data_IF_847358664252
#
_entry.id   IF_847358664252
#
_cell.length_a   1.000
_cell.length_b   1.000
_cell.length_c   1.000
_cell.angle_alpha   90.00
_cell.angle_beta   90.00
_cell.angle_gamma   90.00
#
_symmetry.space_group_name_H-M   'P 1'
#
loop_
_entity.id
_entity.type
_entity.pdbx_description
1 polymer ?
#
# COMPACT_ATOMS: atom_id res chain seq x y z
N UNK A 1 -53.22 19.74 -79.88
CA UNK A 1 -53.74 21.11 -78.99
C UNK A 1 -54.15 19.76 -77.90
N UNK A 2 -53.25 19.91 -76.95
CA UNK A 2 -53.22 19.78 -75.16
C UNK A 2 -53.96 18.54 -74.84
N UNK A 3 -53.88 16.96 -74.93
CA UNK A 3 -54.18 16.07 -73.98
C UNK A 3 -53.62 15.62 -72.82
N UNK A 4 -54.06 16.17 -71.52
CA UNK A 4 -53.23 15.66 -70.30
C UNK A 4 -53.39 14.73 -70.04
N UNK A 5 -52.29 14.23 -69.25
CA UNK A 5 -51.96 12.45 -68.18
C UNK A 5 -50.76 13.11 -67.35
N UNK A 6 -51.49 13.20 -66.08
CA UNK A 6 -50.55 13.14 -64.72
C UNK A 6 -50.46 11.63 -64.19
N UNK A 7 -48.45 11.74 -64.25
CA UNK A 7 -47.66 10.65 -63.70
C UNK A 7 -47.83 10.58 -62.10
N UNK A 8 -48.08 9.96 -61.25
CA UNK A 8 -48.14 9.74 -59.92
C UNK A 8 -46.19 9.48 -59.41
N UNK A 9 -45.73 10.60 -58.72
CA UNK A 9 -44.34 10.59 -58.31
C UNK A 9 -44.82 9.44 -57.50
N UNK A 10 -43.97 8.07 -57.24
CA UNK A 10 -43.65 7.48 -56.12
C UNK A 10 -42.98 8.35 -54.86
N UNK A 11 -43.64 7.55 -53.80
CA UNK A 11 -42.66 8.36 -53.33
C UNK A 11 -42.28 7.31 -52.29
N UNK A 12 -40.51 7.58 -52.43
CA UNK A 12 -39.57 6.70 -51.75
C UNK A 12 -39.99 6.72 -50.53
N UNK A 13 -39.02 5.36 -49.51
CA UNK A 13 -39.66 5.03 -48.61
C UNK A 13 -38.42 5.86 -47.08
N UNK A 14 -39.28 6.93 -46.31
CA UNK A 14 -38.58 7.85 -45.37
C UNK A 14 -38.03 7.26 -44.18
N UNK A 15 -36.23 7.05 -44.63
CA UNK A 15 -35.15 6.38 -43.53
C UNK A 15 -35.59 6.93 -42.17
N UNK A 16 -36.08 6.07 -41.46
CA UNK A 16 -36.68 6.20 -40.07
C UNK A 16 -34.98 6.28 -39.72
N UNK A 17 -35.12 7.35 -39.03
CA UNK A 17 -34.00 8.04 -38.29
C UNK A 17 -33.70 7.11 -37.01
N UNK A 18 -33.03 5.88 -36.42
CA UNK A 18 -33.32 5.63 -35.53
C UNK A 18 -32.14 6.33 -34.63
N UNK A 19 -33.07 6.27 -32.80
CA UNK A 19 -32.39 6.98 -31.81
C UNK A 19 -30.90 5.83 -31.56
N UNK A 20 -29.74 7.23 -31.29
CA UNK A 20 -28.61 6.89 -31.15
C UNK A 20 -28.93 5.82 -30.07
N UNK A 21 -28.32 4.43 -29.79
CA UNK A 21 -28.10 3.46 -28.47
C UNK A 21 -27.08 3.96 -27.89
N UNK A 22 -27.87 4.47 -26.66
CA UNK A 22 -26.70 4.89 -24.91
C UNK A 22 -25.41 3.54 -25.13
N UNK A 23 -24.04 3.45 -25.37
CA UNK A 23 -23.25 2.26 -24.95
C UNK A 23 -22.20 1.99 -25.94
N UNK A 24 -21.80 3.16 -27.48
CA UNK A 24 -21.18 3.30 -27.93
C UNK A 24 -20.42 4.40 -28.47
N UNK A 25 -20.01 5.32 -27.21
CA UNK A 25 -19.13 6.19 -27.31
C UNK A 25 -17.74 5.53 -28.07
N UNK A 26 -17.69 5.29 -29.03
CA UNK A 26 -16.16 5.50 -29.50
C UNK A 26 -15.40 6.67 -28.78
N UNK A 27 -14.13 6.12 -27.74
CA UNK A 27 -13.05 7.10 -27.35
C UNK A 27 -12.98 7.87 -27.69
N UNK A 28 -13.42 9.50 -28.23
CA UNK A 28 -12.88 10.82 -28.84
C UNK A 28 -12.23 11.55 -27.85
N UNK A 29 -10.91 10.81 -27.73
CA UNK A 29 -10.06 11.27 -26.79
C UNK A 29 -8.30 10.69 -26.47
N UNK A 30 -7.62 11.48 -25.72
CA UNK A 30 -6.65 10.28 -25.67
C UNK A 30 -6.36 9.20 -24.43
N UNK A 31 -5.33 8.62 -25.11
CA UNK A 31 -5.49 6.99 -24.69
C UNK A 31 -5.40 7.15 -23.21
N UNK A 32 -4.94 7.93 -22.71
CA UNK A 32 -5.42 8.30 -20.93
C UNK A 32 -6.76 8.78 -20.65
N UNK A 33 -7.67 9.13 -21.59
CA UNK A 33 -9.08 9.65 -21.58
C UNK A 33 -9.78 8.16 -21.74
N UNK A 34 -9.17 6.89 -21.94
CA UNK A 34 -9.71 5.35 -22.00
C UNK A 34 -10.01 5.23 -20.17
N UNK A 35 -11.62 4.97 -19.84
CA UNK A 35 -11.87 4.56 -18.61
C UNK A 35 -12.83 4.72 -18.28
N UNK A 36 -13.43 3.97 -17.25
CA UNK A 36 -14.77 4.85 -16.23
C UNK A 36 -14.35 6.41 -15.48
N UNK A 37 -15.01 6.88 -16.22
CA UNK A 37 -14.71 8.05 -15.73
C UNK A 37 -16.13 8.65 -14.66
N UNK A 38 -16.20 9.14 -13.43
CA UNK A 38 -17.22 9.42 -12.94
C UNK A 38 -17.16 10.82 -12.44
N UNK A 39 -18.22 11.43 -12.10
CA UNK A 39 -18.54 13.00 -11.86
C UNK A 39 -17.60 13.24 -10.91
N UNK A 40 -16.67 14.16 -10.26
CA UNK A 40 -15.99 13.95 -9.13
C UNK A 40 -16.81 15.28 -8.08
N UNK A 41 -17.84 16.16 -9.12
CA UNK A 41 -18.55 17.34 -8.52
C UNK A 41 -18.94 16.98 -6.96
N UNK A 42 -19.66 15.79 -6.94
CA UNK A 42 -19.89 15.66 -5.53
C UNK A 42 -19.06 14.59 -4.80
N UNK A 43 -18.23 14.43 -5.05
CA UNK A 43 -16.79 14.20 -3.65
C UNK A 43 -16.38 15.68 -3.64
N UNK A 44 -17.01 17.06 -3.80
CA UNK A 44 -16.16 18.27 -4.29
C UNK A 44 -17.00 18.87 -2.96
N UNK A 45 -17.59 18.67 -2.51
CA UNK A 45 -18.87 18.84 -1.51
C UNK A 45 -17.68 19.39 -0.14
N UNK A 46 -18.28 20.51 0.47
CA UNK A 46 -17.42 20.25 1.46
C UNK A 46 -17.72 20.18 2.68
N UNK A 47 -16.52 19.57 3.26
CA UNK A 47 -16.32 18.40 4.63
C UNK A 47 -16.43 19.53 5.75
N UNK A 48 -16.89 19.52 6.90
CA UNK A 48 -16.85 20.01 8.01
C UNK A 48 -15.00 19.41 8.84
N UNK A 49 -14.39 20.20 9.51
CA UNK A 49 -12.99 19.55 9.85
C UNK A 49 -13.29 18.43 10.47
N UNK A 50 -14.70 18.76 11.41
CA UNK A 50 -14.56 17.39 12.61
C UNK A 50 -15.24 16.49 11.23
N UNK A 51 -15.37 16.31 10.19
CA UNK A 51 -16.04 15.04 9.34
C UNK A 51 -14.62 14.34 8.96
N UNK A 52 -13.69 15.13 8.33
CA UNK A 52 -12.56 14.59 7.72
C UNK A 52 -11.55 14.40 8.76
N UNK A 53 -11.59 14.84 10.13
CA UNK A 53 -10.59 14.26 11.31
C UNK A 53 -11.19 12.85 11.65
N UNK A 54 -12.94 12.76 11.43
CA UNK A 54 -12.93 11.84 12.47
C UNK A 54 -12.91 10.66 11.11
N UNK A 55 -12.87 10.54 9.76
CA UNK A 55 -12.70 9.90 8.51
C UNK A 55 -11.07 9.70 8.47
N UNK A 56 -10.24 10.57 8.72
CA UNK A 56 -8.99 10.32 9.09
C UNK A 56 -8.66 9.30 10.31
N UNK A 57 -9.19 9.82 11.48
CA UNK A 57 -9.28 8.76 12.60
C UNK A 57 -9.46 7.60 12.11
N UNK A 58 -10.64 7.21 11.51
CA UNK A 58 -11.43 5.73 11.47
C UNK A 58 -10.39 5.30 10.39
N UNK A 59 -9.74 5.53 9.23
CA UNK A 59 -8.37 5.32 8.15
C UNK A 59 -7.09 4.40 8.71
N UNK A 60 -7.18 5.67 9.82
CA UNK A 60 -5.64 4.97 10.87
C UNK A 60 -5.90 3.82 11.58
N UNK A 61 -7.41 3.56 12.47
CA UNK A 61 -7.37 2.71 13.02
C UNK A 61 -7.74 1.80 12.15
N UNK A 62 -8.57 1.37 11.24
CA UNK A 62 -8.65 0.27 10.09
C UNK A 62 -7.28 -0.15 9.37
N UNK A 63 -6.38 0.69 8.88
CA UNK A 63 -5.31 0.30 8.41
C UNK A 63 -4.13 -0.31 9.21
N UNK A 64 -3.87 0.19 10.27
CA UNK A 64 -2.94 -0.07 11.56
C UNK A 64 -3.21 -0.92 12.72
N UNK A 65 -4.32 -1.09 13.07
CA UNK A 65 -5.27 -1.49 14.14
C UNK A 65 -5.17 -1.21 15.71
N UNK A 66 -3.40 -0.38 15.15
CA UNK A 66 -2.72 0.26 16.50
C UNK A 66 -2.57 1.22 16.08
N UNK A 67 -3.14 2.36 16.72
CA UNK A 67 -2.55 4.02 16.01
C UNK A 67 -1.75 4.29 17.16
N UNK A 68 -0.51 5.35 16.68
CA UNK A 68 0.28 6.11 17.79
C UNK A 68 0.25 7.59 16.94
N UNK A 69 1.67 8.08 17.79
CA UNK A 69 2.01 9.09 17.22
C UNK A 69 2.98 9.10 15.88
N UNK A 70 3.47 7.77 15.69
CA UNK A 70 4.38 7.80 14.92
C UNK A 70 3.88 7.15 13.75
N UNK A 71 2.91 6.60 14.10
CA UNK A 71 1.61 6.06 12.71
C UNK A 71 1.27 7.55 11.50
N UNK A 72 0.92 8.14 12.71
CA UNK A 72 0.53 9.58 12.42
C UNK A 72 1.36 10.14 11.43
N UNK A 73 2.45 10.69 11.64
CA UNK A 73 3.76 10.95 10.94
C UNK A 73 4.28 10.30 9.82
N UNK A 74 4.07 8.72 9.85
CA UNK A 74 4.41 8.15 8.95
C UNK A 74 3.97 8.26 7.69
N UNK A 75 2.26 8.58 7.93
CA UNK A 75 0.73 8.54 7.38
C UNK A 75 0.94 10.07 6.50
N UNK A 76 1.35 11.00 6.63
CA UNK A 76 2.11 12.87 6.28
C UNK A 76 0.54 13.18 6.89
N UNK A 77 0.08 12.56 8.28
CA UNK A 77 -1.25 12.95 8.47
C UNK A 77 -1.65 14.97 8.74
N UNK A 78 -2.30 15.30 7.67
CA UNK A 78 -2.27 16.73 7.95
C UNK A 78 -2.83 17.38 9.04
N UNK A 79 -2.36 18.21 10.19
CA UNK A 79 -2.62 18.25 11.73
C UNK A 79 -1.23 17.27 12.28
N UNK A 80 -1.06 16.05 12.01
CA UNK A 80 -0.45 14.92 12.54
C UNK A 80 -1.44 14.52 13.58
N UNK A 81 -0.81 13.80 14.05
CA UNK A 81 -1.42 12.99 15.58
C UNK A 81 -2.70 13.97 16.14
N UNK A 82 -2.29 15.56 17.03
CA UNK A 82 -2.96 16.08 16.95
C UNK A 82 -4.08 16.15 16.36
N UNK A 83 -3.96 16.30 14.89
CA UNK A 83 -5.36 16.53 14.29
C UNK A 83 -6.52 15.60 14.44
N UNK A 84 -5.94 14.46 15.02
CA UNK A 84 -7.47 12.94 15.05
C UNK A 84 -7.46 12.71 16.73
N UNK A 85 -6.54 13.15 17.28
CA UNK A 85 -6.34 12.78 18.81
C UNK A 85 -7.97 13.29 19.80
N UNK A 86 -8.54 14.49 19.16
CA UNK A 86 -9.85 14.46 19.91
C UNK A 86 -11.03 13.19 19.41
N UNK A 87 -10.70 12.94 18.34
CA UNK A 87 -11.54 11.50 18.36
C UNK A 87 -11.24 10.30 18.54
N UNK A 88 -10.00 10.30 18.67
CA UNK A 88 -9.73 9.12 18.83
C UNK A 88 -10.40 8.99 20.76
N UNK A 89 -10.18 10.40 21.50
CA UNK A 89 -10.53 10.26 22.83
C UNK A 89 -12.20 10.16 22.99
N UNK A 90 -12.74 10.72 21.57
CA UNK A 90 -14.22 10.50 22.17
C UNK A 90 -14.35 9.02 21.52
N UNK A 91 -13.62 8.42 20.27
CA UNK A 91 -14.04 7.38 20.55
C UNK A 91 -13.41 6.11 22.09
N UNK A 92 -12.67 6.50 22.21
CA UNK A 92 -12.13 5.95 23.52
C UNK A 92 -13.51 5.61 25.07
N UNK A 93 -13.80 7.09 24.97
CA UNK A 93 -14.79 7.47 25.92
C UNK A 93 -16.27 6.69 25.62
N UNK A 94 -16.58 6.67 24.02
CA UNK A 94 -17.34 6.10 24.08
C UNK A 94 -17.36 4.05 24.07
N UNK A 95 -16.00 3.76 24.40
CA UNK A 95 -15.90 2.27 24.57
C UNK A 95 -15.36 1.75 22.73
N UNK A 96 -15.55 2.34 21.82
CA UNK A 96 -15.22 2.40 20.39
C UNK A 96 -13.68 1.58 20.17
N UNK A 97 -12.39 2.10 20.94
CA UNK A 97 -11.30 1.77 21.13
C UNK A 97 -10.83 1.84 22.45
N UNK A 98 -9.31 1.41 22.21
CA UNK A 98 -9.00 1.08 23.75
C UNK A 98 -7.41 1.96 23.50
N UNK A 99 -7.46 2.81 24.92
CA UNK A 99 -6.43 3.40 25.02
C UNK A 99 -5.36 2.77 25.79
N UNK A 100 -3.95 2.68 26.03
CA UNK A 100 -3.09 2.26 26.19
C UNK A 100 -1.56 1.80 25.79
N UNK A 101 -0.97 1.08 26.15
CA UNK A 101 0.41 0.67 26.01
C UNK A 101 0.47 -0.71 25.32
N UNK A 102 0.21 -0.73 24.16
CA UNK A 102 0.47 -2.04 22.88
C UNK A 102 1.77 -2.44 22.42
N UNK A 103 2.67 -1.40 22.04
CA UNK A 103 3.94 -1.01 21.51
C UNK A 103 5.49 -0.85 22.51
N UNK A 104 6.11 -1.20 22.49
CA UNK A 104 7.35 -0.88 23.34
C UNK A 104 7.73 0.15 22.53
N UNK A 105 8.67 1.07 23.37
CA UNK A 105 9.96 2.06 22.48
C UNK A 105 9.07 3.43 22.16
N UNK A 106 8.16 3.12 22.15
CA UNK A 106 6.47 4.19 21.40
C UNK A 106 6.21 5.03 22.72
N UNK A 107 5.68 6.38 21.94
CA UNK A 107 4.97 6.92 23.11
C UNK A 107 3.84 6.77 23.80
N UNK A 108 3.24 7.21 24.96
CA UNK A 108 2.12 6.69 25.76
C UNK A 108 0.82 6.64 24.92
N UNK A 109 0.34 7.88 24.18
CA UNK A 109 -0.66 7.84 23.93
C UNK A 109 -1.29 7.00 22.55
N UNK A 110 -1.37 5.63 23.12
CA UNK A 110 -1.54 4.66 21.20
C UNK A 110 -3.07 4.39 21.40
N UNK A 111 -4.09 4.07 20.73
CA UNK A 111 -5.27 3.60 20.47
C UNK A 111 -4.98 2.67 19.97
N UNK A 112 -6.28 1.72 20.08
CA UNK A 112 -6.48 0.18 19.12
C UNK A 112 -7.98 -0.16 19.50
N UNK A 113 -8.24 -0.71 17.96
CA UNK A 113 -9.71 -0.94 18.34
C UNK A 113 -9.38 -2.28 18.96
N UNK A 114 -10.50 -2.69 19.56
CA UNK A 114 -10.62 -4.54 20.55
C UNK A 114 -10.43 -5.60 19.59
N UNK A 115 -10.57 -5.48 18.75
CA UNK A 115 -10.03 -7.07 17.85
C UNK A 115 -9.02 -6.65 17.57
N UNK A 116 -8.30 -5.11 17.23
CA UNK A 116 -6.55 -5.60 17.57
C UNK A 116 -5.81 -5.50 18.48
N UNK A 117 -6.16 -5.37 19.82
CA UNK A 117 -5.78 -5.61 21.40
C UNK A 117 -5.97 -7.00 21.45
N UNK A 118 -7.27 -7.79 21.17
CA UNK A 118 -7.46 -9.16 21.34
C UNK A 118 -6.65 -10.02 20.37
N UNK A 119 -6.45 -9.44 19.11
CA UNK A 119 -5.48 -10.28 17.93
C UNK A 119 -3.47 -10.37 18.82
N UNK A 120 -3.30 -9.00 19.24
CA UNK A 120 -2.10 -8.73 20.11
C UNK A 120 -2.11 -9.92 21.39
N UNK A 121 -3.31 -9.92 21.88
CA UNK A 121 -3.07 -11.01 23.49
C UNK A 121 -3.02 -12.29 22.69
N UNK A 122 -3.99 -12.68 21.83
CA UNK A 122 -3.32 -14.00 21.30
C UNK A 122 -2.13 -14.78 20.62
N UNK A 123 -2.08 -13.63 19.90
CA UNK A 123 -0.03 -13.97 19.41
C UNK A 123 0.52 -13.91 20.43
N UNK A 124 0.75 -13.19 21.88
CA UNK A 124 1.47 -13.17 23.00
C UNK A 124 0.93 -15.22 23.57
N UNK A 125 -0.20 -15.30 23.77
CA UNK A 125 -0.61 -16.72 24.42
C UNK A 125 -0.38 -17.69 23.88
N UNK A 126 -0.57 -17.68 22.06
CA UNK A 126 0.31 -18.73 21.15
C UNK A 126 1.75 -18.98 21.64
N UNK A 127 2.15 -17.92 21.45
CA UNK A 127 4.19 -17.72 21.48
C UNK A 127 4.02 -17.69 19.68
N UNK A 128 5.33 -16.70 19.37
CA UNK A 128 5.65 -16.84 18.31
C UNK A 128 5.99 -18.27 17.85
N UNK A 129 4.97 -19.13 17.41
CA UNK A 129 5.58 -20.02 16.33
C UNK A 129 5.85 -19.34 14.83
N UNK A 130 7.12 -19.70 14.94
CA UNK A 130 8.21 -19.39 13.14
C UNK A 130 7.40 -19.37 12.38
N UNK A 131 7.34 -18.40 11.67
CA UNK A 131 6.90 -18.15 10.59
C UNK A 131 7.40 -19.16 9.36
N UNK A 132 6.49 -20.08 8.75
CA UNK A 132 7.07 -21.03 8.29
C UNK A 132 8.07 -19.86 6.58
N UNK A 133 7.68 -19.09 6.52
CA UNK A 133 8.66 -18.20 5.43
C UNK A 133 8.78 -16.76 5.24
N UNK A 134 9.62 -16.21 5.17
CA UNK A 134 9.69 -14.78 4.91
C UNK A 134 8.64 -14.14 3.88
N UNK A 135 8.16 -12.84 4.16
CA UNK A 135 7.08 -11.87 3.87
C UNK A 135 7.93 -10.97 3.28
N UNK A 136 7.80 -10.51 1.59
CA UNK A 136 8.09 -9.44 0.39
C UNK A 136 7.24 -8.31 0.47
N UNK A 137 7.30 -7.16 1.82
CA UNK A 137 6.65 -5.83 1.25
C UNK A 137 7.15 -5.10 0.68
N UNK A 138 6.42 -3.95 -0.39
CA UNK A 138 7.18 -3.01 -0.70
C UNK A 138 7.60 -2.19 0.15
N UNK A 139 8.20 -1.20 0.69
CA UNK A 139 8.91 -0.18 1.65
C UNK A 139 7.83 0.35 2.07
N UNK A 140 7.41 1.31 1.05
CA UNK A 140 5.82 2.13 1.36
C UNK A 140 4.82 1.58 1.51
N UNK A 141 4.51 -0.39 1.77
CA UNK A 141 3.49 -0.87 2.35
C UNK A 141 3.23 -0.56 4.29
N UNK A 142 1.90 -0.44 4.34
CA UNK A 142 1.29 0.32 5.63
C UNK A 142 1.83 -0.88 6.59
N UNK A 143 1.92 -2.19 6.18
CA UNK A 143 2.13 -3.37 7.00
C UNK A 143 3.88 -3.65 7.32
N UNK A 144 4.55 -2.64 6.59
CA UNK A 144 5.69 -2.12 6.86
C UNK A 144 5.71 -1.43 7.65
N UNK A 145 6.65 -1.46 9.08
CA UNK A 145 6.25 -0.45 9.84
C UNK A 145 7.96 0.31 10.23
N UNK A 146 8.93 -0.23 9.67
CA UNK A 146 10.62 0.14 9.67
C UNK A 146 10.66 1.33 8.82
N UNK A 147 11.36 2.43 9.81
CA UNK A 147 11.43 3.97 8.20
C UNK A 147 9.79 4.61 8.69
N UNK A 148 9.37 3.95 9.39
CA UNK A 148 8.18 5.13 9.46
C UNK A 148 7.41 5.22 10.47
N UNK A 149 6.63 4.00 11.65
CA UNK A 149 6.40 3.89 12.63
C UNK A 149 7.30 3.45 13.67
N UNK A 150 8.42 2.54 13.05
CA UNK A 150 9.45 2.21 14.15
C UNK A 150 10.69 2.69 13.26
N UNK A 151 11.85 2.65 14.13
CA UNK A 151 13.23 2.67 13.36
C UNK A 151 13.94 1.59 12.51
N UNK A 152 14.79 1.69 11.94
CA UNK A 152 15.05 0.49 11.45
C UNK A 152 15.74 0.00 12.15
N UNK A 153 16.17 -1.25 12.63
CA UNK A 153 17.70 -1.84 13.64
C UNK A 153 18.85 -1.60 12.63
N UNK A 154 19.86 -1.70 13.70
CA UNK A 154 21.62 -1.12 13.31
C UNK A 154 21.59 -2.17 12.08
N UNK A 155 22.45 -1.35 11.26
CA UNK A 155 22.91 -2.24 9.93
C UNK A 155 24.33 -1.46 9.61
N UNK A 156 24.62 -1.73 8.83
CA UNK A 156 26.04 -1.29 7.64
C UNK A 156 25.65 -0.30 6.79
N UNK A 157 24.36 -0.66 6.25
CA UNK A 157 23.77 -0.03 5.69
C UNK A 157 22.85 1.46 6.09
N UNK A 158 22.42 2.21 4.71
CA UNK A 158 21.37 2.98 5.21
C UNK A 158 20.12 3.01 4.33
N UNK A 159 19.27 1.84 5.26
CA UNK A 159 17.96 1.52 4.92
C UNK A 159 16.83 3.03 4.75
N UNK A 160 16.28 2.64 3.45
CA UNK A 160 14.55 3.66 2.96
C UNK A 160 13.69 3.34 2.66
N UNK A 161 12.77 3.87 3.10
CA UNK A 161 11.75 3.54 3.30
C UNK A 161 10.77 4.20 1.95
N UNK A 162 11.17 3.98 0.69
CA UNK A 162 11.16 4.40 -0.55
C UNK A 162 10.08 3.52 -1.64
N UNK A 163 9.21 4.67 -2.59
CA UNK A 163 8.52 3.77 -3.50
C UNK A 163 9.80 2.78 -4.45
N UNK A 164 9.56 1.51 -4.68
CA UNK A 164 10.20 0.94 -5.43
C UNK A 164 11.17 0.05 -4.61
N UNK A 165 11.25 0.27 -3.45
CA UNK A 165 12.33 -0.42 -2.42
C UNK A 165 11.32 -1.78 -2.01
N UNK A 166 11.81 -2.69 -0.86
CA UNK A 166 11.37 -3.54 -1.24
C UNK A 166 11.96 -4.66 0.85
N UNK A 167 11.26 -4.91 1.57
CA UNK A 167 12.01 -5.36 2.64
C UNK A 167 11.12 -6.89 2.98
N UNK A 168 12.13 -7.67 3.12
CA UNK A 168 11.93 -8.97 3.45
C UNK A 168 12.03 -8.90 4.77
N UNK A 169 10.27 -9.69 5.34
CA UNK A 169 10.31 -9.57 7.22
C UNK A 169 10.41 -11.29 7.26
N UNK A 170 10.61 -11.84 8.74
CA UNK A 170 10.34 -12.90 9.14
C UNK A 170 10.52 -12.60 10.32
N UNK A 171 8.76 -13.38 10.96
CA UNK A 171 8.40 -12.98 12.09
C UNK A 171 8.45 -11.72 12.59
N UNK A 172 7.93 -10.37 11.68
CA UNK A 172 7.89 -9.09 11.72
C UNK A 172 8.89 -8.73 11.85
N UNK A 173 10.60 -9.16 12.04
CA UNK A 173 11.56 -8.94 11.72
C UNK A 173 12.13 -8.76 10.28
N UNK A 174 12.94 -7.34 10.21
CA UNK A 174 13.26 -7.31 9.02
C UNK A 174 14.61 -8.21 8.73
N UNK A 175 14.84 -8.94 7.79
CA UNK A 175 16.06 -9.48 7.37
C UNK A 175 16.80 -8.91 6.25
N UNK A 176 16.35 -8.02 5.12
CA UNK A 176 16.84 -7.49 3.81
C UNK A 176 16.11 -6.34 3.59
N UNK A 177 16.50 -4.91 3.52
CA UNK A 177 15.68 -3.93 2.41
C UNK A 177 16.53 -4.18 0.94
N UNK A 178 15.63 -3.74 -0.12
CA UNK A 178 16.34 -4.11 -1.47
C UNK A 178 16.12 -2.47 -1.64
N UNK A 179 17.16 -2.17 -2.46
CA UNK A 179 17.28 -0.83 -2.81
C UNK A 179 16.16 -0.42 -4.06
N UNK A 180 15.73 0.93 -4.31
CA UNK A 180 15.13 0.50 -5.55
C UNK A 180 15.78 0.41 -6.60
N UNK A 181 15.34 -0.24 -7.45
CA UNK A 181 15.74 -0.48 -8.84
C UNK A 181 16.64 -2.14 -8.61
N UNK A 182 16.82 -2.73 -7.12
CA UNK A 182 17.38 -3.83 -6.82
C UNK A 182 18.63 -3.94 -7.21
N UNK A 183 19.51 -3.19 -7.24
CA UNK A 183 21.20 -3.00 -7.35
C UNK A 183 21.72 -3.43 -6.09
N UNK A 184 21.28 -2.81 -4.78
CA UNK A 184 22.10 -2.98 -3.52
C UNK A 184 20.96 -3.67 -2.80
N UNK A 185 21.69 -3.97 -1.75
CA UNK A 185 20.69 -4.37 -0.31
C UNK A 185 20.98 -4.62 1.16
N UNK A 186 20.35 -3.81 2.17
CA UNK A 186 21.48 -3.80 3.62
C UNK A 186 20.39 -5.13 4.43
N UNK A 187 21.79 -5.54 4.66
CA UNK A 187 21.47 -6.58 5.93
C UNK A 187 20.89 -6.29 7.51
N UNK A 188 19.88 -6.95 8.20
CA UNK A 188 19.95 -6.67 9.39
C UNK A 188 20.39 -8.16 9.88
N UNK A 189 20.58 -7.81 11.53
CA UNK A 189 20.81 -9.01 12.32
C UNK A 189 20.70 -10.32 11.73
N UNK A 190 19.67 -10.51 11.99
CA UNK A 190 18.67 -12.29 11.46
C UNK A 190 18.97 -12.48 10.32
N UNK A 191 19.54 -11.97 8.95
CA UNK A 191 19.49 -12.39 7.91
C UNK A 191 20.94 -13.57 8.05
N UNK A 192 21.81 -13.13 8.62
CA UNK A 192 22.77 -14.28 8.80
C UNK A 192 22.63 -15.64 9.06
N UNK A 193 20.85 -15.85 9.68
CA UNK A 193 20.25 -16.85 10.30
C UNK A 193 19.63 -17.57 9.41
N UNK A 194 19.54 -17.16 8.40
CA UNK A 194 18.89 -18.40 7.20
C UNK A 194 19.17 -17.66 5.94
N UNK A 195 18.82 -18.55 4.78
CA UNK A 195 18.62 -18.16 3.35
C UNK A 195 17.30 -17.83 3.06
N UNK A 196 16.52 -18.16 4.03
CA UNK A 196 14.85 -18.05 3.04
C UNK A 196 14.67 -16.51 2.55
N UNK A 197 15.12 -15.66 2.78
CA UNK A 197 14.97 -14.60 1.82
C UNK A 197 15.47 -14.48 1.14
N UNK A 198 16.26 -14.99 0.61
CA UNK A 198 17.07 -15.10 -0.79
C UNK A 198 15.97 -16.30 -2.13
N UNK A 199 15.29 -16.98 -1.34
CA UNK A 199 14.35 -17.90 -2.11
C UNK A 199 12.94 -16.66 -1.96
N UNK A 200 12.73 -15.81 -0.81
CA UNK A 200 11.34 -14.99 -1.00
C UNK A 200 11.80 -13.68 -2.19
N UNK A 201 12.87 -13.29 -2.26
CA UNK A 201 13.41 -12.29 -3.27
C UNK A 201 13.34 -12.54 -4.80
N UNK A 202 13.55 -14.13 -4.98
CA UNK A 202 13.69 -14.20 -6.37
C UNK A 202 12.01 -14.86 -6.91
N UNK A 203 10.79 -14.95 -5.58
CA UNK A 203 9.65 -14.88 -5.30
C UNK A 203 9.28 -13.60 -6.14
N UNK A 204 9.34 -12.80 -6.07
CA UNK A 204 9.55 -11.20 -6.53
C UNK A 204 9.53 -11.32 -8.37
N UNK A 205 10.46 -11.94 -8.54
CA UNK A 205 10.64 -12.08 -9.83
C UNK A 205 10.03 -13.12 -10.82
N UNK A 206 9.60 -14.31 -10.53
CA UNK A 206 9.08 -15.63 -10.41
C UNK A 206 7.65 -15.46 -10.96
N UNK A 207 6.66 -14.31 -9.66
CA UNK A 207 5.62 -14.13 -9.78
C UNK A 207 5.40 -12.48 -10.72
N UNK A 208 6.28 -12.58 -11.26
CA UNK A 208 6.28 -11.17 -12.29
C UNK A 208 6.02 -9.85 -11.56
N UNK A 209 6.38 -9.84 -9.71
CA UNK A 209 5.96 -8.31 -9.08
C UNK A 209 7.47 -7.57 -9.49
N UNK A 210 8.74 -8.53 -10.32
CA UNK A 210 9.58 -7.38 -10.32
C UNK A 210 10.09 -8.26 -12.30
N UNK A 211 10.43 -7.45 -13.07
CA UNK A 211 11.27 -8.18 -14.10
C UNK A 211 12.13 -8.39 -14.04
N UNK A 212 13.14 -7.76 -13.06
CA UNK A 212 14.34 -8.59 -13.11
C UNK A 212 14.92 -8.06 -11.76
N UNK A 213 16.24 -8.81 -11.05
CA UNK A 213 16.56 -8.31 -10.10
C UNK A 213 18.50 -8.41 -9.87
N UNK A 214 19.16 -7.55 -9.94
CA UNK A 214 20.51 -7.53 -10.26
C UNK A 214 21.28 -6.53 -9.56
N UNK A 215 21.62 -7.95 -8.29
CA UNK A 215 22.42 -7.12 -7.16
C UNK A 215 23.39 -7.12 -7.06
N UNK A 216 24.06 -5.72 -7.41
CA UNK A 216 25.69 -5.76 -7.30
C UNK A 216 26.46 -5.43 -5.79
N UNK A 217 25.62 -5.18 -4.92
CA UNK A 217 26.18 -4.56 -3.48
C UNK A 217 25.29 -5.05 -2.68
N UNK A 218 25.88 -5.30 -1.47
CA UNK A 218 25.37 -6.20 -0.01
C UNK A 218 26.08 -4.92 1.08
N UNK A 219 25.24 -4.31 1.81
CA UNK A 219 26.12 -3.37 2.96
C UNK A 219 26.99 -2.64 2.41
N UNK A 220 26.97 -2.01 0.93
CA UNK A 220 27.89 -1.27 0.78
C UNK A 220 28.91 -1.61 -0.07
N UNK A 221 29.68 -2.75 -0.15
CA UNK A 221 30.00 -3.94 -0.57
C UNK A 221 29.74 -4.59 -1.88
N UNK A 222 30.62 -4.85 -2.77
CA UNK A 222 30.28 -5.39 -4.11
C UNK A 222 30.39 -6.87 -3.29
N UNK A 223 28.94 -7.03 -4.08
CA UNK A 223 28.34 -8.46 -3.56
C UNK A 223 29.41 -9.83 -3.50
N UNK A 224 29.98 -9.53 -4.20
CA UNK A 224 31.26 -10.77 -4.51
C UNK A 224 31.90 -11.02 -3.46
N UNK A 225 32.83 -9.55 -2.99
CA UNK A 225 33.22 -9.50 -1.52
C UNK A 225 33.01 -9.73 -0.19
N UNK A 226 31.26 -10.17 -0.33
CA UNK A 226 30.46 -10.49 0.69
C UNK A 226 30.61 -11.85 0.87
N UNK A 227 29.91 -12.51 2.26
CA UNK A 227 29.81 -13.92 2.47
C UNK A 227 28.55 -14.63 1.92
N UNK A 228 27.49 -13.59 1.17
CA UNK A 228 26.43 -14.00 0.59
C UNK A 228 26.65 -14.32 -0.84
N UNK A 229 27.97 -13.76 -1.51
CA UNK A 229 28.32 -13.77 -3.24
C UNK A 229 27.74 -15.51 -3.51
N UNK A 230 28.09 -16.97 -2.82
CA UNK A 230 27.94 -17.71 -3.57
C UNK A 230 26.50 -18.34 -3.42
N UNK A 231 26.01 -18.02 -2.83
CA UNK A 231 24.42 -18.18 -2.39
C UNK A 231 23.56 -17.34 -3.38
N UNK A 232 23.95 -16.10 -3.51
CA UNK A 232 23.09 -15.08 -4.13
C UNK A 232 23.21 -15.81 -5.71
N UNK A 233 24.74 -16.14 -6.39
CA UNK A 233 25.17 -16.89 -7.45
C UNK A 233 24.48 -17.71 -8.26
N UNK A 234 23.79 -18.24 -6.83
CA UNK A 234 23.39 -19.87 -7.17
C UNK A 234 22.05 -20.14 -7.48
N UNK A 235 21.53 -18.82 -6.88
CA UNK A 235 20.03 -18.89 -6.49
C UNK A 235 19.33 -17.48 -8.29
#
# INVERSE_FOLDING_TARGET
>A
LVGSTRHRAARGPARRRGRPRPGALRPVGPPSAAGRWSLVAPLRLPHSPTEVAAARAHQLLERYGVVTRETALGEGQVGGFAGVYPVLKALEERGEVRRGYFVAGLGAAQFALPGAVDRLRGARAAGTEPADEPLVLAATDPAQPYGAALSWPESEGRPVRAAGAHVVLHDGLPLVEVERGGRSLVTFPGAADTDAWIGALQGLVKDGRLAKLELAKVDGTPVRETPWAARLEAA
#
